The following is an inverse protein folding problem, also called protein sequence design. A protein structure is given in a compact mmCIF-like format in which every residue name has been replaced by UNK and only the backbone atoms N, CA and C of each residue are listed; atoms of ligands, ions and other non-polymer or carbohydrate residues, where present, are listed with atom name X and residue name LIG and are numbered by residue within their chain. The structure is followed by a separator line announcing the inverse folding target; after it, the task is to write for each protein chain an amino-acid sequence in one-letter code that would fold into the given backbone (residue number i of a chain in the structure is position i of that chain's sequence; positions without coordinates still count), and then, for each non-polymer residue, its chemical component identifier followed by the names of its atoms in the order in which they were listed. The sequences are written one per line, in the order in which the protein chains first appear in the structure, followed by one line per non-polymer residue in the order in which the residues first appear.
data_IF_572236845245
#
_entry.id   IF_572236845245
#
_cell.length_a   1.000
_cell.length_b   1.000
_cell.length_c   1.000
_cell.angle_alpha   90.00
_cell.angle_beta   90.00
_cell.angle_gamma   90.00
#
_symmetry.space_group_name_H-M   'P 1'
#
loop_
_entity.id
_entity.type
_entity.pdbx_description
1 polymer ?
#
# COMPACT_ATOMS: atom_id res chain seq x y z
N UNK A 1 13.46 11.25 -19.05
CA UNK A 1 13.28 10.15 -18.21
C UNK A 1 13.97 10.50 -16.88
N UNK A 2 13.35 10.82 -15.71
CA UNK A 2 13.49 11.93 -14.56
C UNK A 2 15.31 10.71 -13.75
N UNK A 3 15.88 11.54 -13.44
CA UNK A 3 17.16 10.94 -13.06
C UNK A 3 17.71 10.54 -11.37
N UNK A 4 15.95 10.31 -10.93
CA UNK A 4 16.36 10.74 -9.70
C UNK A 4 16.67 9.54 -8.98
N UNK A 5 18.02 8.50 -8.34
CA UNK A 5 17.91 7.94 -7.57
C UNK A 5 16.55 7.24 -6.55
N UNK A 6 16.30 6.22 -6.37
CA UNK A 6 15.36 6.34 -5.88
C UNK A 6 15.99 5.42 -4.45
N UNK A 7 17.09 5.97 -3.39
CA UNK A 7 17.34 5.70 -2.10
C UNK A 7 16.82 5.34 -1.40
N UNK A 8 15.48 4.86 -1.12
CA UNK A 8 14.65 4.66 -0.03
C UNK A 8 13.65 3.73 -0.14
N UNK A 9 13.67 2.53 0.43
CA UNK A 9 11.81 2.21 0.76
C UNK A 9 10.94 3.12 1.30
N UNK A 10 10.00 3.53 0.41
CA UNK A 10 8.59 4.06 0.54
C UNK A 10 7.97 2.91 1.78
N UNK A 11 7.41 3.70 2.71
CA UNK A 11 6.76 2.93 3.58
C UNK A 11 5.50 3.35 3.94
N UNK A 12 4.45 2.82 3.00
CA UNK A 12 2.86 2.82 2.56
C UNK A 12 1.95 2.59 3.72
N UNK A 13 1.07 3.44 4.37
CA UNK A 13 -0.18 2.68 4.99
C UNK A 13 -1.70 3.28 4.06
N UNK A 14 -2.56 2.49 4.07
CA UNK A 14 -3.81 2.87 3.74
C UNK A 14 -4.76 3.30 4.70
N UNK A 15 -5.83 3.80 4.56
CA UNK A 15 -6.76 4.47 5.36
C UNK A 15 -8.09 3.73 4.53
N UNK A 16 -9.11 3.20 4.59
CA UNK A 16 -9.88 2.01 4.22
C UNK A 16 -9.25 1.28 3.16
N UNK A 17 -9.53 -0.03 3.84
CA UNK A 17 -9.24 -1.50 2.98
C UNK A 17 -10.19 -2.16 2.40
N UNK A 18 -11.12 -0.99 1.80
CA UNK A 18 -12.14 -1.19 1.05
C UNK A 18 -11.34 -2.10 -0.69
N UNK A 19 -12.61 -2.38 -1.63
CA UNK A 19 -12.75 -2.65 -3.03
C UNK A 19 -11.36 -2.28 -3.85
N UNK A 20 -11.18 -1.07 -3.63
CA UNK A 20 -10.17 -0.31 -4.40
C UNK A 20 -8.91 -0.49 -3.88
N UNK A 21 -8.57 -0.62 -2.70
CA UNK A 21 -7.10 -0.72 -2.23
C UNK A 21 -6.60 -2.29 -2.25
N UNK A 22 -7.59 -3.07 -2.48
CA UNK A 22 -7.44 -4.50 -2.29
C UNK A 22 -7.46 -5.18 -4.00
N UNK A 23 -8.27 -4.14 -4.90
CA UNK A 23 -8.09 -4.35 -6.05
C UNK A 23 -7.06 -3.71 -7.08
N UNK A 24 -6.92 -2.71 -6.60
CA UNK A 24 -5.80 -1.92 -7.78
C UNK A 24 -5.15 -1.37 -6.70
N UNK A 25 -5.08 -0.71 -5.57
CA UNK A 25 -3.82 -0.01 -5.01
C UNK A 25 -2.60 -0.76 -4.16
N UNK A 26 -3.25 -2.18 -3.92
CA UNK A 26 -1.98 -3.03 -2.75
C UNK A 26 -1.39 -3.66 -4.20
N UNK A 27 -2.20 -4.56 -4.65
CA UNK A 27 -1.52 -5.03 -5.91
C UNK A 27 -0.76 -4.73 -6.83
N UNK A 28 -0.87 -3.56 -7.02
CA UNK A 28 -0.16 -2.80 -8.10
C UNK A 28 1.22 -2.31 -6.81
N UNK A 29 0.83 -1.52 -5.70
CA UNK A 29 1.90 -0.94 -5.21
C UNK A 29 3.49 -1.96 -4.36
N UNK A 30 2.65 -3.50 -4.18
CA UNK A 30 3.53 -4.39 -4.00
C UNK A 30 4.63 -4.54 -4.95
N UNK A 31 4.33 -4.41 -6.13
CA UNK A 31 5.02 -4.93 -7.34
C UNK A 31 6.38 -3.92 -7.64
N UNK A 32 6.33 -3.01 -6.83
CA UNK A 32 7.59 -1.42 -6.98
C UNK A 32 8.40 -2.18 -5.93
N UNK A 33 9.77 -2.31 -6.11
CA UNK A 33 10.55 -2.97 -5.32
C UNK A 33 11.19 -2.43 -4.61
N UNK A 34 10.67 -0.58 -4.21
CA UNK A 34 11.63 0.14 -3.37
C UNK A 34 9.70 0.45 -2.58
N UNK A 35 9.16 -0.11 -2.53
CA UNK A 35 8.03 -0.45 -1.50
C UNK A 35 7.59 -1.22 -1.23
N UNK A 36 7.01 -0.64 0.69
CA UNK A 36 6.87 -1.97 1.61
C UNK A 36 5.35 -1.04 2.09
N UNK A 37 4.09 -1.82 2.12
CA UNK A 37 2.95 -1.94 3.38
C UNK A 37 3.19 -2.06 4.71
N UNK A 38 3.09 -1.17 5.60
CA UNK A 38 3.55 -1.33 6.94
C UNK A 38 2.33 -0.84 8.20
N UNK A 39 1.24 -0.17 7.55
CA UNK A 39 -0.08 -0.14 8.23
C UNK A 39 -1.30 -0.06 7.26
N UNK A 40 -2.25 -0.53 7.54
CA UNK A 40 -3.81 -0.49 7.16
C UNK A 40 -4.48 0.03 8.42
N UNK A 41 -5.98 0.72 8.43
CA UNK A 41 -6.88 1.11 8.80
C UNK A 41 -8.42 1.54 8.11
N UNK A 42 -9.43 1.20 8.87
CA UNK A 42 -10.77 0.58 8.44
C UNK A 42 -11.35 0.93 9.37
N UNK A 43 -12.82 1.59 9.29
CA UNK A 43 -13.93 1.87 10.05
C UNK A 43 -14.73 0.36 10.25
N UNK A 44 -14.67 -0.53 9.44
CA UNK A 44 -14.79 -1.91 9.59
C UNK A 44 -13.64 -2.53 10.11
N UNK A 45 -13.41 -3.43 11.11
CA UNK A 45 -12.68 -3.97 12.01
C UNK A 45 -12.18 -5.35 11.66
N UNK A 46 -13.30 -6.21 10.15
CA UNK A 46 -13.08 -7.51 10.03
C UNK A 46 -11.97 -6.67 8.47
N UNK A 47 -12.54 -5.85 8.01
CA UNK A 47 -11.39 -5.30 6.87
C UNK A 47 -9.92 -5.19 7.07
N UNK A 48 -9.81 -5.06 8.13
CA UNK A 48 -8.06 -4.31 8.47
C UNK A 48 -7.45 -5.78 9.20
N UNK A 49 -8.61 -6.36 9.77
CA UNK A 49 -8.25 -7.91 10.07
C UNK A 49 -7.83 -8.99 8.78
N UNK A 50 -8.36 -8.72 7.87
CA UNK A 50 -8.28 -9.64 6.59
C UNK A 50 -7.42 -8.85 5.53
N UNK A 51 -6.75 -7.72 5.75
CA UNK A 51 -5.79 -7.36 5.20
C UNK A 51 -4.32 -7.46 5.47
#
# INVERSE_FOLDING_TARGET
MSSVPQTGVVKVGFVGCGGIVQGAHAPNLVQLPNVKLVACADVDRARVSEF
#
